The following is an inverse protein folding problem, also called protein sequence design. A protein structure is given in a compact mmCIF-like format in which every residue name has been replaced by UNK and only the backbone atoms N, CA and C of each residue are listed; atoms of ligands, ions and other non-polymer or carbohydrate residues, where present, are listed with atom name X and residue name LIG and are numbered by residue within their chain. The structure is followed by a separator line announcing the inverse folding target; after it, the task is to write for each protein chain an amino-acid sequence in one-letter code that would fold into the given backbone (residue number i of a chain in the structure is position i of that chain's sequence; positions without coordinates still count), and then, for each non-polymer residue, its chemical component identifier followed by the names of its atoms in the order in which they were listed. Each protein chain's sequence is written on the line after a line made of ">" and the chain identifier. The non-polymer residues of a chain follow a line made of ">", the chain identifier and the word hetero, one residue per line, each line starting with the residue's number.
data_IF_025768291284
#
_entry.id   IF_025768291284
#
_cell.length_a   1.000
_cell.length_b   1.000
_cell.length_c   1.000
_cell.angle_alpha   90.00
_cell.angle_beta   90.00
_cell.angle_gamma   90.00
#
_symmetry.space_group_name_H-M   'P 1'
#
loop_
_entity.id
_entity.type
_entity.pdbx_description
1 polymer ?
#
# COMPACT_ATOMS: atom_id res chain seq x y z
N UNK A 1 7.90 18.60 -3.78
CA UNK A 1 6.51 18.01 -3.33
C UNK A 1 5.00 18.80 -2.77
N UNK A 2 5.43 19.30 -1.92
CA UNK A 2 3.90 19.56 -1.39
C UNK A 2 3.33 20.56 -2.21
N UNK A 3 3.78 21.23 -3.47
CA UNK A 3 3.03 22.04 -3.97
C UNK A 3 1.95 21.33 -5.35
N UNK A 4 3.00 19.77 -5.82
CA UNK A 4 2.61 19.21 -6.16
C UNK A 4 1.11 17.85 -5.83
N UNK A 5 1.15 17.75 -4.60
CA UNK A 5 0.39 17.44 -3.42
C UNK A 5 -0.77 18.08 -3.83
N UNK A 6 -0.89 19.20 -3.38
CA UNK A 6 -2.00 20.02 -3.59
C UNK A 6 -3.28 20.50 -5.12
N UNK A 7 -1.72 20.05 -5.52
CA UNK A 7 -2.38 19.83 -7.23
C UNK A 7 -3.30 18.12 -7.83
N UNK A 8 -2.69 17.59 -7.01
CA UNK A 8 -3.63 16.04 -7.11
C UNK A 8 -4.99 16.42 -7.48
N UNK A 9 -5.85 17.12 -6.70
CA UNK A 9 -7.11 17.42 -6.54
C UNK A 9 -7.57 18.22 -7.90
N UNK A 10 -6.64 18.77 -8.41
CA UNK A 10 -7.44 19.50 -9.75
C UNK A 10 -6.50 19.04 -11.52
N UNK A 11 -5.49 18.24 -11.18
CA UNK A 11 -4.57 17.53 -12.35
C UNK A 11 -3.99 16.41 -11.71
N UNK A 12 -4.23 15.65 -13.36
CA UNK A 12 -3.03 14.48 -13.37
C UNK A 12 -1.82 15.31 -13.35
N UNK A 13 -0.59 14.79 -12.28
CA UNK A 13 1.02 15.20 -12.48
C UNK A 13 1.47 13.71 -12.67
N UNK A 14 2.26 14.07 -13.84
CA UNK A 14 3.19 13.17 -14.09
C UNK A 14 4.74 13.10 -14.18
N UNK A 15 5.95 12.59 -13.53
CA UNK A 15 6.82 12.71 -13.83
C UNK A 15 8.10 11.82 -14.02
N UNK A 16 8.56 11.68 -15.36
CA UNK A 16 9.35 10.53 -15.61
C UNK A 16 10.84 10.58 -14.83
N UNK A 17 10.86 11.75 -14.13
CA UNK A 17 12.41 10.88 -13.08
C UNK A 17 11.47 10.66 -11.71
N UNK A 18 10.59 10.90 -11.61
CA UNK A 18 9.67 10.44 -9.88
C UNK A 18 9.32 8.40 -10.16
N UNK A 19 10.20 7.86 -10.81
CA UNK A 19 9.98 6.36 -10.64
C UNK A 19 9.84 5.67 -9.15
N UNK A 20 8.94 4.86 -9.33
CA UNK A 20 8.47 3.99 -8.08
C UNK A 20 8.16 5.02 -6.86
N UNK A 21 7.60 5.93 -7.10
CA UNK A 21 7.52 7.27 -6.29
C UNK A 21 5.29 6.91 -6.21
N UNK A 22 5.38 6.41 -5.01
CA UNK A 22 3.60 5.61 -5.15
C UNK A 22 3.03 7.30 -4.15
N UNK A 23 2.05 7.72 -4.49
CA UNK A 23 0.79 8.78 -4.02
C UNK A 23 -0.32 7.74 -3.76
N UNK A 24 -0.12 8.00 -2.15
CA UNK A 24 -1.52 6.84 -1.51
C UNK A 24 -2.77 7.66 -1.47
N UNK A 25 -3.52 7.40 -2.33
CA UNK A 25 -4.65 7.72 -2.79
C UNK A 25 -5.88 6.94 -1.74
N UNK A 26 -5.75 5.60 -1.23
CA UNK A 26 -6.99 4.87 -0.26
C UNK A 26 -6.15 3.85 0.00
N UNK A 27 -6.30 3.51 1.57
CA UNK A 27 -5.89 2.79 2.65
C UNK A 27 -6.91 1.89 2.88
N UNK A 28 -6.52 0.11 2.74
CA UNK A 28 -7.62 -0.42 3.61
C UNK A 28 -6.99 -1.85 3.93
N UNK A 29 -7.20 -1.60 5.32
CA UNK A 29 -6.36 -2.75 5.79
C UNK A 29 -7.32 -3.94 6.89
N UNK A 30 -8.23 -4.50 6.11
CA UNK A 30 -9.76 -5.34 6.94
C UNK A 30 -9.11 -6.51 7.06
N UNK A 31 -8.32 -7.11 6.02
CA UNK A 31 -7.71 -8.44 5.80
C UNK A 31 -6.42 -8.72 5.37
N UNK A 32 -5.95 -7.68 4.67
CA UNK A 32 -4.74 -7.72 4.25
C UNK A 32 -4.36 -6.04 4.28
N UNK A 33 -3.32 -5.35 3.70
CA UNK A 33 -3.11 -4.09 3.77
C UNK A 33 -3.31 -3.66 1.81
N UNK A 34 -4.21 -3.39 1.45
CA UNK A 34 -4.42 -2.84 -0.37
C UNK A 34 -4.88 -1.62 -0.36
N UNK A 35 -3.79 -0.82 -1.24
CA UNK A 35 -3.78 0.28 -1.43
C UNK A 35 -4.16 0.41 -3.13
N UNK A 36 -4.65 1.60 -2.94
CA UNK A 36 -5.00 2.49 -4.18
C UNK A 36 -3.75 3.43 -4.11
N UNK A 37 -2.86 3.33 -5.49
CA UNK A 37 -2.08 4.41 -5.13
C UNK A 37 -2.17 4.65 -7.19
N UNK A 38 -1.41 6.49 -6.72
CA UNK A 38 -1.07 6.67 -8.22
C UNK A 38 0.44 6.76 -8.30
N UNK A 39 0.57 6.14 -9.30
CA UNK A 39 2.42 6.01 -9.89
C UNK A 39 3.04 7.17 -10.61
N UNK A 40 3.36 8.75 -9.88
CA UNK A 40 3.70 9.68 -10.46
C UNK A 40 5.04 9.49 -11.04
N UNK A 41 5.34 8.43 -11.69
CA UNK A 41 6.63 8.18 -12.55
C UNK A 41 5.73 8.54 -14.25
N UNK A 42 4.88 7.29 -14.06
CA UNK A 42 3.54 6.77 -15.23
C UNK A 42 2.47 7.79 -15.32
N UNK A 43 2.03 7.74 -14.20
CA UNK A 43 0.81 9.14 -14.74
C UNK A 43 -0.56 7.82 -14.15
N UNK A 44 -0.32 6.72 -13.74
CA UNK A 44 -1.03 5.53 -13.52
C UNK A 44 -1.70 5.47 -12.30
N UNK A 45 -3.13 4.94 -12.10
CA UNK A 45 -3.41 4.34 -10.93
C UNK A 45 -3.44 3.18 -10.64
N UNK A 46 -2.62 2.55 -10.08
CA UNK A 46 -2.14 1.05 -9.73
C UNK A 46 -3.30 0.49 -8.19
N UNK A 47 -3.71 -0.97 -8.13
CA UNK A 47 -3.77 -1.42 -6.88
C UNK A 47 -2.48 -2.54 -5.99
N UNK A 48 -1.57 -2.42 -5.32
CA UNK A 48 -1.12 -2.68 -5.08
C UNK A 48 -1.33 -3.07 -3.12
N UNK A 49 -0.83 -4.32 -3.20
CA UNK A 49 -0.58 -5.09 -1.69
C UNK A 49 0.66 -4.31 -1.07
N UNK A 50 0.61 -4.11 0.45
CA UNK A 50 1.74 -4.07 1.51
C UNK A 50 1.98 -5.22 2.40
N UNK A 51 3.14 -5.66 2.00
CA UNK A 51 3.66 -7.24 3.29
C UNK A 51 3.18 -6.31 4.23
N UNK A 52 2.41 -7.45 5.24
CA UNK A 52 0.96 -7.25 6.56
C UNK A 52 2.19 -6.73 7.57
N UNK A 53 3.47 -7.31 7.58
CA UNK A 53 4.88 -6.94 8.50
C UNK A 53 5.18 -5.59 8.70
N UNK A 54 5.21 -5.39 7.70
CA UNK A 54 6.16 -3.65 7.05
C UNK A 54 5.15 -2.60 7.33
N UNK A 55 3.72 -3.02 6.66
CA UNK A 55 2.77 -2.03 7.33
C UNK A 55 2.38 -2.33 8.81
N UNK A 56 2.54 -2.54 9.21
CA UNK A 56 2.52 -2.59 11.07
C UNK A 56 3.78 -2.34 11.79
N UNK A 57 4.84 -2.26 10.77
CA UNK A 57 5.83 -1.38 11.60
C UNK A 57 5.68 0.29 11.49
N UNK A 58 4.86 0.79 9.99
CA UNK A 58 4.94 1.78 9.27
C UNK A 58 3.86 2.36 8.32
N UNK A 59 3.21 1.70 9.52
CA UNK A 59 1.17 2.08 8.36
C UNK A 59 1.57 3.42 7.75
N UNK A 60 0.70 2.65 6.25
CA UNK A 60 0.71 3.99 5.44
C UNK A 60 -1.03 4.70 5.64
N UNK A 61 -0.78 5.82 5.19
CA UNK A 61 -2.17 6.90 5.15
C UNK A 61 -2.39 7.52 3.86
N UNK A 62 -3.56 7.91 3.57
CA UNK A 62 -4.07 8.72 2.43
C UNK A 62 -3.68 9.87 2.34
N UNK A 63 -2.55 10.14 1.06
CA UNK A 63 -2.02 11.44 0.98
C UNK A 63 -0.70 11.52 1.31
N UNK A 64 -0.28 10.35 1.67
CA UNK A 64 0.97 9.86 1.97
C UNK A 64 1.91 9.60 0.09
N UNK A 65 3.09 9.78 0.12
CA UNK A 65 4.17 9.92 -0.98
C UNK A 65 5.21 8.78 -0.34
N UNK A 66 5.25 7.21 -0.95
CA UNK A 66 5.83 6.51 -0.63
C UNK A 66 7.41 6.12 -1.52
N UNK A 67 8.13 6.13 -1.56
CA UNK A 67 9.53 5.65 -2.27
C UNK A 67 9.63 4.06 -2.54
N UNK A 68 8.69 2.85 -3.23
CA UNK A 68 8.50 1.78 -3.17
C UNK A 68 9.98 0.67 -3.76
N UNK A 69 10.96 0.97 -2.40
CA UNK A 69 12.17 0.14 -2.32
C UNK A 69 12.02 -0.71 -3.21
N UNK A 70 11.21 -1.81 -2.97
CA UNK A 70 10.83 -3.35 -3.85
C UNK A 70 9.37 -4.02 -3.46
N UNK A 71 9.58 -4.24 -5.12
CA UNK A 71 7.70 -4.54 -5.45
C UNK A 71 8.39 -5.99 -5.74
N UNK A 72 7.10 -7.08 -5.60
CA UNK A 72 7.41 -8.83 -5.88
C UNK A 72 5.96 -8.87 -6.10
N UNK A 73 6.04 -9.45 -6.76
CA UNK A 73 4.55 -10.46 -7.84
C UNK A 73 3.89 -11.34 -7.13
N UNK A 74 3.32 -11.31 -6.75
CA UNK A 74 2.61 -12.56 -5.29
C UNK A 74 0.62 -12.90 -5.90
N UNK A 75 0.67 -14.26 -5.82
CA UNK A 75 -0.29 -14.94 -6.02
C UNK A 75 -1.34 -14.29 -4.93
N UNK A 76 -2.73 -14.27 -5.61
CA UNK A 76 -3.60 -14.84 -4.49
C UNK A 76 -3.77 -16.18 -3.70
N UNK A 77 -4.88 -16.24 -2.82
CA UNK A 77 -5.39 -17.54 -2.12
C UNK A 77 -6.45 -17.79 -2.51
N UNK A 78 -7.02 -19.28 -2.77
CA UNK A 78 -8.58 -19.73 -2.89
C UNK A 78 -8.68 -20.51 -2.40
N UNK A 79 -10.01 -20.88 -1.51
CA UNK A 79 -10.37 -22.14 -0.38
C UNK A 79 -10.51 -22.98 -2.23
N UNK A 80 -10.11 -24.39 -1.92
CA UNK A 80 -10.93 -25.28 -3.18
C UNK A 80 -11.01 -26.71 -2.07
N UNK A 81 -11.92 -26.60 -0.86
CA UNK A 81 -12.64 -27.73 -0.03
C UNK A 81 -12.26 -27.51 1.67
N UNK A 82 -12.61 -28.18 1.95
CA UNK A 82 -12.02 -28.90 3.26
C UNK A 82 -11.50 -29.68 3.93
N UNK A 83 -10.48 -29.73 5.13
CA UNK A 83 -9.70 -30.93 5.30
C UNK A 83 -11.03 -31.71 6.14
N UNK A 84 -10.99 -32.97 6.52
CA UNK A 84 -11.42 -34.58 6.90
C UNK A 84 -12.02 -33.62 8.75
N UNK A 85 -11.18 -32.49 9.24
CA UNK A 85 -11.37 -32.05 9.97
C UNK A 85 -12.29 -30.14 10.27
N UNK A 86 -13.00 -30.56 8.98
CA UNK A 86 -13.70 -28.91 8.52
C UNK A 86 -13.13 -27.99 8.00
N UNK A 87 -11.41 -28.01 7.88
CA UNK A 87 -11.26 -26.83 7.95
C UNK A 87 -10.55 -26.35 6.59
N UNK A 88 -10.69 -25.26 6.21
CA UNK A 88 -10.84 -24.52 4.67
C UNK A 88 -9.16 -25.32 4.34
N UNK A 89 -9.08 -25.81 3.28
CA UNK A 89 -7.39 -25.99 2.43
C UNK A 89 -7.55 -24.68 1.44
N UNK A 90 -6.27 -24.33 1.76
CA UNK A 90 -6.25 -22.77 0.99
C UNK A 90 -4.95 -23.03 0.06
N UNK A 91 -5.05 -22.27 -1.07
CA UNK A 91 -3.82 -22.93 -1.71
C UNK A 91 -3.53 -21.47 -2.80
N UNK A 92 -2.52 -21.31 -3.60
CA UNK A 92 -2.12 -20.41 -4.43
C UNK A 92 -3.36 -20.23 -5.36
N UNK A 93 -3.86 -18.79 -5.92
CA UNK A 93 -4.77 -19.13 -6.95
C UNK A 93 -4.12 -17.94 -8.09
N UNK A 94 -3.33 -19.28 -9.06
CA UNK A 94 -2.42 -18.72 -10.00
C UNK A 94 -2.89 -17.74 -11.25
N UNK A 95 -4.23 -17.46 -11.19
CA UNK A 95 -5.10 -16.37 -12.14
C UNK A 95 -5.18 -15.44 -12.06
N UNK A 96 -4.38 -15.11 -10.43
CA UNK A 96 -4.66 -13.75 -9.37
C UNK A 96 -2.86 -13.21 -9.04
N UNK A 97 -2.14 -12.19 -10.10
CA UNK A 97 -1.12 -12.06 -9.56
C UNK A 97 -1.63 -10.59 -9.06
N UNK A 98 -0.31 -10.31 -7.56
CA UNK A 98 -0.49 -8.52 -7.87
C UNK A 98 0.62 -8.50 -6.92
N UNK A 99 0.77 -7.13 -7.57
CA UNK A 99 1.94 -6.21 -7.27
C UNK A 99 2.03 -6.01 -5.45
N UNK A 100 3.02 -6.72 -5.05
CA UNK A 100 3.36 -6.56 -3.43
C UNK A 100 4.79 -5.67 -3.00
N UNK A 101 4.50 -4.32 -1.82
CA UNK A 101 5.59 -3.97 -1.99
C UNK A 101 5.95 -4.56 -0.57
N UNK A 102 7.14 -4.75 -0.52
CA UNK A 102 7.89 -5.18 0.53
C UNK A 102 9.02 -4.78 1.46
N UNK A 103 9.45 -3.46 0.48
CA UNK A 103 10.05 -2.66 1.31
C UNK A 103 9.80 -1.34 1.07
N UNK A 104 9.74 -0.19 1.76
CA UNK A 104 9.48 1.47 1.19
C UNK A 104 9.84 2.46 2.19
N UNK A 105 9.79 3.64 1.68
CA UNK A 105 9.99 4.75 2.79
C UNK A 105 9.13 5.67 2.34
N UNK A 106 8.50 6.40 3.55
CA UNK A 106 7.77 7.24 3.16
C UNK A 106 8.75 8.73 3.06
N UNK A 107 8.39 9.21 1.88
CA UNK A 107 9.27 10.61 1.58
C UNK A 107 7.87 12.10 1.86
N UNK A 108 7.16 12.08 1.91
CA UNK A 108 5.54 12.80 2.17
C UNK A 108 5.01 11.79 3.00
N UNK A 109 4.59 12.73 4.23
CA UNK A 109 3.31 12.49 5.17
C UNK A 109 2.68 14.12 5.35
N UNK A 110 1.86 14.48 5.29
CA UNK A 110 0.76 15.32 6.07
C UNK A 110 0.47 15.41 7.52
N UNK A 111 1.23 15.11 8.04
CA UNK A 111 0.91 15.33 9.59
C UNK A 111 -0.06 16.48 10.20
N UNK A 112 -0.76 17.01 9.60
CA UNK A 112 -1.71 18.13 9.70
C UNK A 112 -2.89 17.73 9.43
N UNK A 113 -3.76 16.46 8.77
CA UNK A 113 -4.93 15.78 8.95
C UNK A 113 -5.00 14.80 9.23
N UNK A 114 -4.25 13.80 10.16
CA UNK A 114 -4.52 12.89 11.31
C UNK A 114 -3.92 13.26 12.27
N UNK A 115 -4.64 13.82 13.40
CA UNK A 115 -3.93 13.99 14.87
C UNK A 115 -3.99 12.46 15.53
N UNK A 116 -3.57 11.47 14.85
CA UNK A 116 -2.68 10.00 15.50
C UNK A 116 -1.46 9.73 15.00
N UNK A 117 -0.72 10.68 15.85
CA UNK A 117 0.70 10.20 16.06
C UNK A 117 0.40 9.06 17.23
N UNK A 118 1.26 7.71 16.57
CA UNK A 118 1.39 6.57 17.53
C UNK A 118 0.91 6.50 18.50
N UNK A 119 -0.06 5.74 18.60
CA UNK A 119 -0.68 5.54 20.61
C UNK A 119 0.47 5.42 21.24
N UNK A 120 0.80 5.95 22.30
CA UNK A 120 2.03 6.00 22.78
C UNK A 120 2.34 4.63 23.61
N UNK A 121 3.15 3.63 22.81
CA UNK A 121 2.57 2.14 24.38
C UNK A 121 2.75 2.77 25.66
N UNK A 122 2.07 2.44 25.95
CA UNK A 122 2.13 2.44 27.95
C UNK A 122 3.23 1.65 28.16
N UNK A 123 4.51 2.16 28.43
CA UNK A 123 5.08 2.04 29.21
C UNK A 123 5.01 2.18 30.57
N UNK A 124 4.85 0.37 31.19
CA UNK A 124 3.94 -0.10 32.14
C UNK A 124 5.58 0.70 33.85
#
# INVERSE_FOLDING_TARGET
>A
MEAQVKKFDEVRYVDPFMHDKLFILNTRNVIAPNLVVYDIGIGEYKYVKVKKEIFKILPLQDGDIIDAKKIEKVFGEKIIGKDDDGKNIVVADIDKEYDMITQYDIIFRKYKKSNSLITDCEVS
#
